data_IF_672031986783
#
_entry.id   IF_672031986783
#
_cell.length_a   1.000
_cell.length_b   1.000
_cell.length_c   1.000
_cell.angle_alpha   90.00
_cell.angle_beta   90.00
_cell.angle_gamma   90.00
#
_symmetry.space_group_name_H-M   'P 1'
#
loop_
_entity.id
_entity.type
_entity.pdbx_description
1 polymer ?
#
# COMPACT_ATOMS: atom_id res chain seq x y z
N UNK A 1 51.24 7.44 -37.64
CA UNK A 1 50.31 8.15 -36.69
C UNK A 1 49.14 7.90 -36.71
N UNK A 2 47.99 7.35 -37.39
CA UNK A 2 46.81 7.33 -37.40
C UNK A 2 45.82 6.27 -37.02
N UNK A 3 46.59 5.30 -36.25
CA UNK A 3 45.93 4.30 -35.22
C UNK A 3 45.61 4.40 -33.60
N UNK A 4 46.35 5.90 -33.90
CA UNK A 4 45.80 5.88 -32.20
C UNK A 4 44.56 6.94 -31.64
N UNK A 5 43.99 7.36 -32.96
CA UNK A 5 42.84 8.12 -32.55
C UNK A 5 41.02 7.19 -32.54
N UNK A 6 41.65 5.92 -33.01
CA UNK A 6 40.25 5.27 -33.52
C UNK A 6 39.91 4.58 -31.72
N UNK A 7 41.04 4.22 -31.07
CA UNK A 7 40.72 3.42 -30.24
C UNK A 7 40.62 4.53 -28.55
N UNK A 8 40.31 5.80 -28.90
CA UNK A 8 40.29 6.40 -28.08
C UNK A 8 38.38 7.14 -28.03
N UNK A 9 38.50 6.76 -29.11
CA UNK A 9 36.64 7.39 -29.66
C UNK A 9 35.89 5.99 -29.12
N UNK A 10 36.06 4.92 -29.47
CA UNK A 10 35.61 3.24 -28.59
C UNK A 10 35.47 3.30 -27.49
N UNK A 11 36.62 3.88 -26.53
CA UNK A 11 36.37 3.71 -24.97
C UNK A 11 35.32 5.14 -23.95
N UNK A 12 35.12 5.97 -24.88
CA UNK A 12 34.29 7.35 -24.20
C UNK A 12 32.88 6.53 -24.49
N UNK A 13 32.36 5.93 -25.76
CA UNK A 13 30.98 5.37 -25.79
C UNK A 13 30.96 4.26 -24.86
N UNK A 14 31.71 3.13 -24.39
CA UNK A 14 31.32 2.03 -23.69
C UNK A 14 31.07 2.96 -22.27
N UNK A 15 31.85 3.55 -21.48
CA UNK A 15 31.54 4.51 -20.34
C UNK A 15 30.03 4.66 -20.15
N UNK A 16 29.79 5.79 -20.86
CA UNK A 16 28.37 6.60 -20.97
C UNK A 16 27.07 5.68 -21.19
N UNK A 17 27.46 4.57 -21.82
CA UNK A 17 26.06 3.48 -21.52
C UNK A 17 26.06 2.81 -20.62
N UNK A 18 27.06 2.36 -19.86
CA UNK A 18 27.37 1.94 -18.34
C UNK A 18 27.00 2.51 -17.23
N UNK A 19 26.95 4.06 -17.47
CA UNK A 19 26.50 4.62 -16.39
C UNK A 19 25.05 4.64 -16.40
N UNK A 20 24.48 4.87 -17.80
CA UNK A 20 22.95 5.13 -17.66
C UNK A 20 21.63 4.06 -17.55
N UNK A 21 22.88 2.43 -17.67
CA UNK A 21 21.89 1.41 -17.33
C UNK A 21 21.73 1.54 -15.39
N UNK A 22 23.23 1.80 -14.67
CA UNK A 22 22.77 1.59 -13.21
C UNK A 22 21.75 2.86 -12.56
N UNK A 23 21.72 3.84 -13.01
CA UNK A 23 20.78 5.03 -12.36
C UNK A 23 18.97 4.53 -12.92
N UNK A 24 19.00 3.73 -13.92
CA UNK A 24 17.00 3.02 -14.36
C UNK A 24 16.60 2.42 -13.43
N UNK A 25 17.95 1.11 -12.81
CA UNK A 25 17.72 0.26 -11.76
C UNK A 25 17.52 0.78 -10.39
N UNK A 26 18.05 2.05 -9.31
CA UNK A 26 17.67 2.46 -8.54
C UNK A 26 16.21 2.90 -8.24
N UNK A 27 15.45 3.63 -9.62
CA UNK A 27 13.84 3.69 -9.43
C UNK A 27 13.57 3.43 -9.56
N UNK A 28 13.44 1.78 -9.84
CA UNK A 28 12.46 0.76 -10.10
C UNK A 28 12.45 -0.01 -8.29
N UNK A 29 13.70 0.24 -7.89
CA UNK A 29 13.89 -0.82 -6.75
C UNK A 29 13.14 0.38 -5.50
N UNK A 30 13.15 1.36 -5.76
CA UNK A 30 12.34 2.15 -4.53
C UNK A 30 10.74 1.76 -4.35
N UNK A 31 10.27 2.13 -5.47
CA UNK A 31 8.65 1.92 -5.67
C UNK A 31 8.23 0.43 -5.05
N UNK A 32 9.12 -0.43 -5.72
CA UNK A 32 9.17 -2.04 -5.37
C UNK A 32 8.98 -1.90 -4.28
N UNK A 33 10.26 -1.38 -3.06
CA UNK A 33 10.04 -1.56 -1.68
C UNK A 33 8.58 -0.50 -0.86
N UNK A 34 8.68 0.33 -1.46
CA UNK A 34 7.18 1.14 -1.08
C UNK A 34 6.13 0.09 -0.96
N UNK A 35 5.58 -0.48 -2.24
CA UNK A 35 4.66 -0.92 -2.50
C UNK A 35 4.58 -2.74 -1.70
N UNK A 36 5.68 -3.06 -1.44
CA UNK A 36 5.99 -4.02 -0.58
C UNK A 36 5.85 -3.84 0.96
N UNK A 37 6.34 -2.71 1.40
CA UNK A 37 6.03 -2.26 2.95
C UNK A 37 4.24 -1.99 2.74
N UNK A 38 4.13 -1.27 2.09
CA UNK A 38 2.54 -1.18 1.82
C UNK A 38 1.49 -2.47 2.17
N UNK A 39 2.03 -3.50 1.39
CA UNK A 39 1.54 -4.47 1.37
C UNK A 39 1.18 -5.53 2.42
N UNK A 40 2.65 -4.99 3.51
CA UNK A 40 3.16 -5.59 4.21
C UNK A 40 2.26 -4.88 5.80
N UNK A 41 1.93 -3.51 5.28
CA UNK A 41 1.10 -2.73 6.18
C UNK A 41 -0.19 -3.51 6.41
N UNK A 42 -0.88 -3.67 5.53
CA UNK A 42 -2.02 -3.98 5.19
C UNK A 42 -2.15 -5.96 5.90
N UNK A 43 -1.00 -6.77 5.50
CA UNK A 43 -1.62 -7.98 6.10
C UNK A 43 -0.03 -8.71 5.62
N UNK A 44 1.20 -7.96 6.76
CA UNK A 44 2.31 -8.64 6.69
C UNK A 44 2.86 -10.24 6.57
N UNK A 45 2.14 -11.45 7.23
CA UNK A 45 2.31 -12.83 7.35
C UNK A 45 2.11 -13.27 5.98
N UNK A 46 0.92 -12.96 5.71
CA UNK A 46 0.69 -13.55 4.10
C UNK A 46 1.68 -13.00 3.11
N UNK A 47 2.16 -11.53 3.30
CA UNK A 47 3.26 -10.98 2.26
C UNK A 47 4.43 -12.07 2.27
N UNK A 48 4.75 -12.09 3.61
CA UNK A 48 6.54 -12.74 3.85
C UNK A 48 6.11 -14.81 3.70
N UNK A 49 4.71 -14.98 4.16
CA UNK A 49 4.58 -16.32 3.53
C UNK A 49 4.76 -17.49 5.07
N UNK A 50 4.34 -16.56 5.87
CA UNK A 50 4.26 -17.36 7.25
C UNK A 50 2.76 -17.60 8.09
N UNK A 51 2.94 -18.58 8.72
CA UNK A 51 1.59 -18.88 9.53
C UNK A 51 1.20 -17.41 9.70
N UNK A 52 -0.62 -17.49 10.12
CA UNK A 52 -1.06 -16.55 10.63
C UNK A 52 -1.03 -16.45 11.91
N UNK A 53 -1.24 -15.40 12.61
CA UNK A 53 -1.17 -15.32 14.46
C UNK A 53 -2.44 -16.11 14.50
N UNK A 54 -2.84 -16.24 15.47
CA UNK A 54 -3.51 -16.82 15.53
C UNK A 54 -4.30 -16.02 17.24
N UNK A 55 -3.53 -16.00 18.05
CA UNK A 55 -4.11 -14.72 19.33
C UNK A 55 -4.22 -13.69 18.60
N UNK A 56 -4.72 -12.91 19.53
CA UNK A 56 -5.30 -11.12 19.61
C UNK A 56 -3.58 -10.54 20.18
N UNK A 57 -3.26 -9.46 19.15
CA UNK A 57 -1.78 -8.99 18.92
C UNK A 57 -2.08 -8.15 20.71
N UNK A 58 -1.14 -8.26 21.66
CA UNK A 58 -0.62 -7.84 22.83
C UNK A 58 -1.59 -5.98 23.11
N UNK A 59 -1.57 -5.39 21.80
CA UNK A 59 -1.38 -3.58 22.04
C UNK A 59 -2.68 -3.34 21.94
N UNK A 60 -3.66 -4.43 21.31
CA UNK A 60 -5.34 -4.29 20.97
C UNK A 60 -5.67 -3.54 22.40
N UNK A 61 -6.07 -2.63 22.59
CA UNK A 61 -6.60 -2.20 24.14
C UNK A 61 -8.22 -2.84 24.42
N UNK A 62 -8.18 -2.59 25.35
CA UNK A 62 -9.62 -4.08 26.25
C UNK A 62 -10.87 -3.54 25.58
N UNK A 63 -10.62 -1.81 25.56
CA UNK A 63 -12.06 -0.98 25.02
C UNK A 63 -12.86 -1.46 23.70
N UNK A 64 -11.30 -2.58 22.70
CA UNK A 64 -12.01 -2.83 21.59
C UNK A 64 -12.77 -4.29 21.62
N UNK A 65 -13.75 -4.77 21.97
CA UNK A 65 -13.94 -6.09 22.41
C UNK A 65 -14.59 -6.69 20.57
N UNK A 66 -14.50 -5.69 19.44
CA UNK A 66 -15.14 -5.73 18.27
C UNK A 66 -13.78 -7.01 17.26
N UNK A 67 -12.68 -6.70 17.52
CA UNK A 67 -11.76 -7.22 16.83
C UNK A 67 -10.72 -8.67 17.37
N UNK A 68 -10.47 -9.43 17.08
CA UNK A 68 -9.56 -10.63 17.88
C UNK A 68 -8.91 -11.65 17.15
N UNK A 69 -7.67 -11.89 17.26
CA UNK A 69 -6.84 -13.03 16.45
C UNK A 69 -6.05 -11.99 15.17
N UNK A 70 -6.08 -13.14 13.85
CA UNK A 70 -4.94 -12.40 13.35
C UNK A 70 -5.42 -10.76 12.71
N UNK A 71 -6.91 -10.52 12.43
CA UNK A 71 -7.31 -9.27 12.05
C UNK A 71 -6.20 -8.03 12.95
N UNK A 72 -5.79 -8.63 14.22
CA UNK A 72 -5.14 -7.55 14.77
C UNK A 72 -4.20 -7.55 14.95
N UNK A 73 -3.28 -7.96 14.08
CA UNK A 73 -1.88 -8.26 13.67
C UNK A 73 -1.34 -6.99 12.52
N UNK A 74 -2.35 -6.87 11.95
CA UNK A 74 -2.52 -5.99 10.70
C UNK A 74 -2.29 -4.19 11.26
N UNK A 75 -1.17 -3.74 10.58
CA UNK A 75 -1.23 -2.32 10.87
C UNK A 75 -2.20 -1.45 10.55
N UNK A 76 -2.95 -1.57 9.69
CA UNK A 76 -3.95 -0.86 9.77
C UNK A 76 -5.39 -1.04 10.69
N UNK A 77 -4.96 -1.74 10.91
CA UNK A 77 -6.33 -2.74 12.07
C UNK A 77 -6.15 -1.32 13.17
N UNK A 78 -5.02 -1.19 13.79
CA UNK A 78 -4.64 -0.29 14.32
C UNK A 78 -4.66 1.64 14.03
N UNK A 79 -3.86 1.43 13.43
CA UNK A 79 -3.46 2.89 12.14
C UNK A 79 -4.26 3.29 11.07
N UNK A 80 -5.36 2.55 10.77
CA UNK A 80 -6.70 2.86 9.79
C UNK A 80 -6.01 2.83 8.87
N UNK A 81 -6.56 2.48 7.49
CA UNK A 81 -6.25 2.63 5.50
C UNK A 81 -6.07 4.26 5.54
N UNK A 82 -6.30 5.00 5.89
CA UNK A 82 -6.27 6.54 5.90
C UNK A 82 -4.95 7.01 6.94
N UNK A 83 -4.10 5.81 7.08
CA UNK A 83 -3.27 6.18 8.40
C UNK A 83 -3.04 7.00 9.13
N UNK A 84 -4.80 7.79 9.61
CA UNK A 84 -4.73 8.56 11.00
C UNK A 84 -5.49 8.04 11.59
N UNK A 85 -5.13 7.12 11.88
CA UNK A 85 -5.85 5.92 13.46
C UNK A 85 -7.45 6.67 13.87
N UNK A 86 -7.44 7.08 15.16
CA UNK A 86 -8.21 7.12 15.91
C UNK A 86 -8.64 8.44 15.63
N UNK A 87 -7.36 9.43 14.30
CA UNK A 87 -8.48 10.90 13.89
C UNK A 87 -8.67 10.69 12.53
N UNK A 88 -9.29 9.69 12.30
CA UNK A 88 -9.26 9.19 10.61
C UNK A 88 -10.52 8.35 10.51
N UNK A 89 -10.68 7.43 9.47
CA UNK A 89 -11.60 6.60 9.40
C UNK A 89 -12.39 5.54 10.05
N UNK A 90 -11.00 5.54 11.82
CA UNK A 90 -11.24 4.69 12.81
C UNK A 90 -11.47 5.16 14.03
N UNK A 91 -11.74 6.51 13.32
CA UNK A 91 -12.65 7.34 14.72
C UNK A 91 -13.53 6.56 15.36
N UNK A 92 -14.31 6.10 14.74
CA UNK A 92 -15.77 5.02 15.01
C UNK A 92 -15.62 3.96 14.47
N UNK A 93 -16.33 3.33 14.50
CA UNK A 93 -16.76 1.80 13.80
C UNK A 93 -15.89 0.69 14.91
N UNK A 94 -15.95 -0.25 13.88
CA UNK A 94 -15.45 -1.66 14.41
C UNK A 94 -14.47 -2.03 14.52
N UNK A 95 -13.28 -0.74 14.41
CA UNK A 95 -11.97 -0.64 14.18
C UNK A 95 -11.31 0.82 15.20
N UNK A 96 -12.26 1.38 16.02
CA UNK A 96 -12.05 1.85 16.79
C UNK A 96 -11.32 1.69 18.22
N UNK A 97 -10.04 2.01 17.87
CA UNK A 97 -8.84 1.74 18.99
C UNK A 97 -8.47 2.81 20.18
N UNK A 98 -8.52 4.14 19.69
CA UNK A 98 -8.02 5.15 20.06
C UNK A 98 -6.76 5.23 19.87
N UNK A 99 -6.00 4.35 19.06
CA UNK A 99 -4.18 4.14 18.65
C UNK A 99 -4.65 5.44 17.15
N UNK A 100 -3.07 6.06 17.64
CA UNK A 100 -2.76 7.06 16.62
C UNK A 100 -2.26 6.40 15.56
N UNK A 101 -2.73 7.34 13.89
CA UNK A 101 -2.14 7.26 13.27
C UNK A 101 -0.45 7.49 13.04
N UNK A 102 -0.24 6.97 11.28
CA UNK A 102 0.82 6.99 10.98
C UNK A 102 2.12 7.84 10.46
N UNK A 103 0.72 9.10 10.32
CA UNK A 103 0.44 10.08 9.32
C UNK A 103 2.01 10.94 9.77
N UNK A 104 2.60 11.18 10.89
CA UNK A 104 3.24 12.13 11.42
C UNK A 104 4.54 11.32 11.38
N UNK A 105 4.60 10.21 10.64
CA UNK A 105 6.08 9.84 10.54
C UNK A 105 6.36 9.89 8.61
N UNK A 106 5.81 10.53 8.42
CA UNK A 106 5.58 10.74 6.67
C UNK A 106 6.77 11.95 6.62
N UNK A 107 7.97 11.85 5.65
CA UNK A 107 9.48 12.18 5.90
C UNK A 107 10.58 11.80 7.21
N UNK A 108 9.84 11.35 8.31
CA UNK A 108 11.03 10.44 9.01
C UNK A 108 11.90 9.88 8.83
N UNK A 109 12.98 9.80 9.36
CA UNK A 109 14.14 8.73 9.19
C UNK A 109 13.32 7.35 9.46
N UNK A 110 13.33 6.02 8.30
CA UNK A 110 12.72 5.03 8.14
C UNK A 110 13.46 4.43 9.64
N UNK A 111 14.32 4.27 10.23
CA UNK A 111 15.54 3.89 11.15
C UNK A 111 14.34 3.99 12.51
N UNK A 112 14.07 5.01 12.85
CA UNK A 112 12.88 5.51 13.95
C UNK A 112 11.83 4.30 14.05
N UNK A 113 11.11 4.29 12.86
CA UNK A 113 10.03 3.20 12.15
C UNK A 113 10.63 1.87 12.54
N UNK A 114 11.41 1.60 11.96
CA UNK A 114 11.99 0.15 12.58
C UNK A 114 12.28 -0.33 14.40
N UNK A 115 12.72 1.24 15.07
CA UNK A 115 13.40 0.70 16.25
C UNK A 115 11.24 1.08 16.72
N UNK A 116 10.76 1.45 16.38
CA UNK A 116 9.07 1.13 16.84
C UNK A 116 9.03 0.02 16.98
N UNK A 117 9.13 -0.72 15.31
CA UNK A 117 8.10 -2.17 15.03
C UNK A 117 8.86 -3.22 16.06
N UNK A 118 10.23 -2.84 16.99
CA UNK A 118 10.90 -3.61 17.32
C UNK A 118 10.27 -3.53 18.69
N UNK A 119 9.51 -2.46 19.22
CA UNK A 119 9.59 -2.47 20.73
C UNK A 119 8.70 -3.24 21.52
N UNK A 120 8.29 -3.07 22.85
CA UNK A 120 7.94 -4.11 23.39
C UNK A 120 6.07 -3.82 22.83
N UNK A 121 5.99 -2.69 22.39
CA UNK A 121 4.63 -2.10 22.15
C UNK A 121 4.01 -3.08 21.00
N UNK A 122 4.94 -3.13 19.56
CA UNK A 122 5.10 -3.66 18.30
C UNK A 122 5.35 -4.92 18.54
N UNK A 123 6.38 -5.55 18.71
CA UNK A 123 6.59 -6.65 19.24
C UNK A 123 7.29 -7.93 17.95
N UNK A 124 8.18 -7.11 16.80
CA UNK A 124 7.78 -7.88 15.02
C UNK A 124 8.85 -8.27 15.47
N UNK A 125 10.52 -8.03 16.41
CA UNK A 125 11.29 -8.65 16.44
C UNK A 125 11.41 -10.02 16.79
N UNK A 126 11.91 -10.55 15.59
CA UNK A 126 11.79 -12.38 15.62
C UNK A 126 10.86 -12.77 14.29
N UNK A 127 9.70 -11.98 14.62
CA UNK A 127 8.30 -12.01 13.32
C UNK A 127 8.97 -11.69 12.54
N UNK A 128 9.32 -10.61 11.85
CA UNK A 128 10.19 -10.59 10.72
C UNK A 128 11.34 -9.94 10.69
N UNK A 129 11.93 -10.15 8.98
CA UNK A 129 13.24 -10.16 9.12
C UNK A 129 13.86 -8.67 8.84
N UNK A 130 15.16 -7.99 8.90
CA UNK A 130 15.73 -6.73 9.20
C UNK A 130 14.59 -6.08 7.84
N UNK A 131 14.95 -6.42 6.83
CA UNK A 131 14.32 -6.07 5.22
C UNK A 131 12.88 -6.16 5.13
N UNK A 132 12.33 -6.52 6.15
CA UNK A 132 10.88 -6.86 5.66
C UNK A 132 10.38 -5.40 6.63
N UNK A 133 10.91 -5.50 8.04
CA UNK A 133 10.45 -3.98 8.75
C UNK A 133 11.28 -3.09 8.03
N UNK A 134 12.34 -2.94 7.41
CA UNK A 134 12.92 -1.69 6.61
C UNK A 134 11.62 -1.66 5.38
N UNK A 135 11.17 -2.42 4.82
CA UNK A 135 10.16 -2.35 3.68
C UNK A 135 8.70 -1.71 4.52
N UNK A 136 8.29 -1.69 5.50
CA UNK A 136 7.37 -1.44 6.13
C UNK A 136 7.62 0.36 6.51
N UNK A 137 8.70 0.11 7.08
CA UNK A 137 9.87 1.98 7.10
C UNK A 137 9.23 3.04 6.18
N UNK A 138 10.22 1.75 5.41
CA UNK A 138 10.10 3.11 3.77
C UNK A 138 8.62 3.53 3.56
N UNK A 139 7.52 2.71 3.48
CA UNK A 139 6.31 2.56 3.34
C UNK A 139 5.66 4.40 4.22
N UNK A 140 5.97 3.66 5.49
CA UNK A 140 5.12 4.63 6.49
C UNK A 140 6.07 5.96 6.89
N UNK A 141 7.75 6.05 5.90
CA UNK A 141 7.90 7.52 5.95
C UNK A 141 7.95 7.72 4.22
N UNK A 142 7.71 7.54 3.42
CA UNK A 142 7.93 8.22 1.99
C UNK A 142 6.71 7.34 1.04
N UNK A 143 6.20 6.25 1.31
CA UNK A 143 5.01 5.72 0.50
C UNK A 143 3.57 6.37 1.04
N UNK A 144 3.03 6.91 1.81
CA UNK A 144 2.04 7.39 2.51
C UNK A 144 1.26 8.48 1.43
N UNK A 145 0.49 8.12 0.81
CA UNK A 145 -0.44 9.59 0.23
C UNK A 145 -1.39 9.89 1.14
N UNK A 146 -1.83 11.46 0.47
CA UNK A 146 -2.90 12.32 1.10
C UNK A 146 -4.05 11.72 0.99
N UNK A 147 -4.80 10.57 1.58
CA UNK A 147 -5.91 10.69 1.01
C UNK A 147 -6.97 11.06 0.58
N UNK A 148 -6.64 12.40 1.74
CA UNK A 148 -7.90 13.93 1.59
C UNK A 148 -8.12 14.41 0.32
N UNK A 149 -6.69 14.37 -0.44
CA UNK A 149 -6.95 14.58 -1.63
C UNK A 149 -7.91 13.80 -2.76
N UNK A 150 -8.23 12.76 -2.12
CA UNK A 150 -9.11 11.96 -3.41
C UNK A 150 -10.20 11.31 -2.68
N UNK A 151 -10.65 11.59 -1.78
CA UNK A 151 -11.31 10.79 -0.69
C UNK A 151 -12.43 11.92 -0.04
N UNK A 152 -13.15 12.45 -0.17
CA UNK A 152 -13.86 13.19 1.20
C UNK A 152 -14.94 12.45 1.70
N UNK A 153 -14.34 12.52 3.39
CA UNK A 153 -14.35 12.00 4.23
C UNK A 153 -15.59 11.54 4.53
N UNK A 154 -16.41 12.78 4.69
CA UNK A 154 -17.83 13.04 4.95
C UNK A 154 -18.80 11.91 4.32
N UNK A 155 -18.86 11.84 2.62
CA UNK A 155 -19.53 11.12 1.54
C UNK A 155 -18.94 10.07 1.48
N UNK A 156 -17.92 9.58 2.02
CA UNK A 156 -17.06 8.48 1.50
C UNK A 156 -17.08 8.51 -0.06
N UNK A 157 -16.93 9.71 -0.93
CA UNK A 157 -16.92 9.73 -1.87
C UNK A 157 -15.21 9.92 -2.96
N UNK A 158 -14.71 9.28 -3.90
CA UNK A 158 -13.47 9.54 -4.57
C UNK A 158 -13.94 10.83 -5.73
N UNK A 159 -12.83 11.99 -5.44
CA UNK A 159 -12.76 12.98 -6.30
C UNK A 159 -11.99 12.60 -7.49
N UNK A 160 -11.77 11.60 -8.17
CA UNK A 160 -11.63 11.18 -9.29
C UNK A 160 -12.52 10.97 -9.96
N UNK A 161 -12.26 10.78 -11.79
CA UNK A 161 -13.36 10.87 -12.94
C UNK A 161 -13.60 9.31 -12.85
N UNK A 162 -14.60 9.09 -12.66
CA UNK A 162 -15.38 7.82 -12.94
C UNK A 162 -15.20 7.58 -14.55
N UNK A 163 -15.50 8.31 -15.41
CA UNK A 163 -15.25 7.80 -17.24
C UNK A 163 -13.97 7.52 -17.20
N UNK A 164 -13.12 8.08 -17.19
CA UNK A 164 -11.64 7.79 -16.85
C UNK A 164 -11.44 6.82 -16.07
N UNK A 165 -11.62 6.68 -15.24
CA UNK A 165 -11.41 5.40 -13.90
C UNK A 165 -12.13 3.85 -15.10
N UNK A 166 -13.47 4.05 -15.75
CA UNK A 166 -13.76 2.95 -16.37
C UNK A 166 -12.38 2.60 -17.14
N UNK A 167 -12.09 3.24 -18.34
CA UNK A 167 -11.07 2.97 -19.28
C UNK A 167 -9.97 1.84 -18.56
N UNK A 168 -9.36 2.67 -17.45
CA UNK A 168 -8.27 2.28 -16.23
C UNK A 168 -8.80 0.80 -16.21
N UNK A 169 -9.94 0.89 -15.31
CA UNK A 169 -10.19 -0.73 -15.48
C UNK A 169 -10.75 -1.39 -16.13
N UNK A 170 -11.26 -1.05 -17.22
CA UNK A 170 -11.27 -1.94 -18.73
C UNK A 170 -10.21 -2.68 -19.11
N UNK A 171 -9.26 -1.84 -18.73
CA UNK A 171 -7.84 -2.61 -19.25
C UNK A 171 -7.12 -3.00 -18.57
N UNK A 172 -6.74 -2.72 -16.96
CA UNK A 172 -6.18 -3.40 -16.35
C UNK A 172 -6.82 -4.13 -15.02
N UNK A 173 -8.01 -4.25 -14.79
CA UNK A 173 -8.48 -4.72 -13.73
C UNK A 173 -9.80 -5.94 -14.09
N UNK A 174 -10.42 -5.52 -15.24
CA UNK A 174 -11.30 -6.59 -15.46
C UNK A 174 -11.14 -8.01 -15.67
N UNK A 175 -10.08 -8.45 -15.90
CA UNK A 175 -9.88 -9.40 -16.35
C UNK A 175 -9.96 -10.20 -15.15
N UNK A 176 -9.41 -9.74 -13.69
CA UNK A 176 -9.56 -10.45 -12.66
C UNK A 176 -11.02 -10.20 -11.63
N UNK A 177 -11.45 -9.08 -11.67
CA UNK A 177 -12.48 -8.65 -10.99
C UNK A 177 -13.73 -8.16 -11.74
N UNK A 178 -14.10 -8.75 -13.33
CA UNK A 178 -15.06 -9.28 -13.75
C UNK A 178 -15.71 -7.51 -14.35
N UNK A 179 -16.54 -7.64 -15.14
CA UNK A 179 -16.90 -6.29 -16.02
C UNK A 179 -17.85 -5.42 -14.43
N UNK A 180 -18.23 -6.45 -13.79
CA UNK A 180 -19.20 -6.04 -12.98
C UNK A 180 -18.52 -5.86 -11.34
N UNK A 181 -17.72 -6.14 -11.18
CA UNK A 181 -16.67 -6.00 -10.00
C UNK A 181 -17.29 -7.27 -9.18
N UNK A 182 -17.47 -8.37 -9.34
CA UNK A 182 -18.22 -9.88 -8.40
C UNK A 182 -17.16 -10.45 -8.88
N UNK A 183 -15.69 -10.53 -9.28
CA UNK A 183 -15.08 -11.52 -9.17
C UNK A 183 -13.89 -10.60 -8.20
N UNK A 184 -13.13 -11.88 -7.60
CA UNK A 184 -13.21 -13.02 -7.21
C UNK A 184 -14.22 -13.76 -6.62
N UNK A 185 -14.81 -14.69 -6.30
CA UNK A 185 -16.46 -14.98 -5.57
C UNK A 185 -16.16 -15.35 -4.12
N UNK A 186 -15.13 -15.36 -3.93
CA UNK A 186 -14.37 -15.19 -2.40
C UNK A 186 -14.28 -13.81 -0.97
N UNK A 187 -14.51 -13.16 -2.44
CA UNK A 187 -14.46 -10.96 -1.49
C UNK A 187 -15.63 -10.80 -1.70
N UNK A 188 -16.13 -9.59 -0.78
CA UNK A 188 -17.37 -8.68 -1.06
C UNK A 188 -17.26 -7.81 -2.75
N UNK A 189 -18.19 -7.71 -3.04
CA UNK A 189 -18.75 -7.22 -4.05
C UNK A 189 -17.62 -6.03 -4.42
N UNK A 190 -17.18 -5.65 -5.31
CA UNK A 190 -15.97 -4.40 -5.62
C UNK A 190 -16.44 -2.95 -5.24
N UNK A 191 -17.59 -2.96 -5.63
CA UNK A 191 -18.76 -1.74 -5.51
C UNK A 191 -18.94 -1.51 -3.79
N UNK A 192 -19.68 -2.65 -3.42
CA UNK A 192 -19.55 -2.33 -1.68
C UNK A 192 -18.47 -1.96 -1.10
N UNK A 193 -16.87 -2.61 -1.20
CA UNK A 193 -15.78 -2.38 -0.91
C UNK A 193 -15.71 -0.97 -0.96
N UNK A 194 -16.12 -0.42 -1.68
CA UNK A 194 -15.78 0.92 -2.61
C UNK A 194 -16.51 2.17 -2.06
N UNK A 195 -18.12 1.35 -1.86
CA UNK A 195 -18.49 2.72 -1.06
C UNK A 195 -18.55 2.70 0.02
N UNK A 196 -18.35 1.52 0.87
CA UNK A 196 -18.17 1.30 2.14
C UNK A 196 -16.55 1.86 2.76
N UNK A 197 -15.48 1.50 2.18
CA UNK A 197 -14.08 1.16 2.22
C UNK A 197 -13.15 2.22 1.83
N UNK A 198 -13.64 3.49 1.33
CA UNK A 198 -12.56 3.63 -0.24
C UNK A 198 -11.38 3.44 0.60
N UNK A 199 -10.59 4.38 1.14
CA UNK A 199 -9.60 4.18 1.83
C UNK A 199 -8.59 3.05 1.93
N UNK A 200 -9.41 2.23 1.90
CA UNK A 200 -8.91 0.43 1.47
C UNK A 200 -9.05 0.29 -0.24
N UNK A 201 -9.88 0.76 -0.11
CA UNK A 201 -10.09 0.52 -2.41
C UNK A 201 -8.30 1.08 -2.76
N UNK A 202 -8.35 2.55 -2.56
CA UNK A 202 -7.38 3.77 -2.35
C UNK A 202 -5.64 2.79 -2.54
N UNK A 203 -5.59 2.46 -1.02
CA UNK A 203 -4.49 1.67 -0.74
C UNK A 203 -4.38 0.29 -1.40
N UNK A 204 -5.47 -0.50 -1.94
CA UNK A 204 -4.95 -1.77 -2.91
C UNK A 204 -4.45 -1.24 -4.20
N UNK A 205 -5.34 -0.29 -4.74
CA UNK A 205 -4.75 -0.06 -5.95
C UNK A 205 -3.64 0.40 -6.47
N UNK A 206 -3.30 1.16 -5.48
CA UNK A 206 -1.96 2.06 -5.08
C UNK A 206 -0.93 0.79 -5.42
N UNK A 207 -0.89 -0.09 -4.03
CA UNK A 207 0.38 -1.41 -3.83
C UNK A 207 0.01 -2.63 -3.91
N UNK A 208 -1.32 -2.87 -4.57
CA UNK A 208 -1.24 -4.04 -4.82
C UNK A 208 -2.18 -5.65 -3.31
N UNK A 209 -2.84 -6.47 -3.61
CA UNK A 209 -3.28 -7.18 -2.55
C UNK A 209 -2.30 -7.98 -1.98
N UNK A 210 -2.27 -8.30 -0.52
CA UNK A 210 -1.03 -8.97 -0.20
C UNK A 210 -1.18 -10.52 -0.66
N UNK A 211 -0.24 -11.39 -0.89
CA UNK A 211 -0.37 -12.62 -1.21
C UNK A 211 -1.34 -12.81 -2.36
N UNK A 212 -1.47 -12.14 -3.21
CA UNK A 212 -2.38 -12.20 -4.35
C UNK A 212 -1.65 -11.66 -5.75
N UNK A 213 -1.68 -11.83 -6.47
CA UNK A 213 -1.36 -11.60 -8.24
C UNK A 213 -2.24 -9.81 -8.91
N UNK A 214 -2.39 -8.85 -7.72
CA UNK A 214 -3.09 -8.05 -8.01
C UNK A 214 -1.72 -6.61 -8.03
N UNK A 215 -1.65 -6.35 -9.41
CA UNK A 215 -0.63 -5.16 -9.56
C UNK A 215 -0.96 -4.24 -8.60
N UNK A 216 0.30 -3.84 -8.25
CA UNK A 216 -0.31 -1.85 -7.62
C UNK A 216 -0.42 -0.97 -8.89
N UNK A 217 -0.69 0.24 -8.81
CA UNK A 217 -0.40 1.01 -9.70
C UNK A 217 0.58 2.54 -9.24
N UNK A 218 1.24 2.10 -8.43
CA UNK A 218 2.11 3.19 -7.17
C UNK A 218 2.89 4.29 -8.61
N UNK A 219 3.35 3.39 -9.38
CA UNK A 219 4.59 4.27 -10.43
C UNK A 219 3.30 4.78 -11.71
N UNK A 220 2.27 4.89 -11.30
CA UNK A 220 1.38 6.05 -12.22
C UNK A 220 0.74 7.20 -11.27
N UNK A 221 0.35 8.34 -11.79
CA UNK A 221 0.21 9.04 -10.81
C UNK A 221 -1.07 9.16 -9.74
N UNK A 222 -1.19 8.97 -8.61
CA UNK A 222 -2.19 8.53 -7.83
C UNK A 222 -3.65 9.00 -7.94
N UNK A 223 -3.65 10.11 -8.69
CA UNK A 223 -5.08 10.69 -9.38
C UNK A 223 -5.46 9.33 -10.22
N UNK A 224 -4.62 8.35 -10.77
CA UNK A 224 -4.82 6.79 -11.68
C UNK A 224 -6.22 5.94 -10.67
N UNK A 225 -5.48 5.91 -9.81
CA UNK A 225 -5.96 4.74 -8.29
C UNK A 225 -7.28 5.42 -8.16
N UNK A 226 -7.45 7.15 -7.82
CA UNK A 226 -8.57 7.71 -7.24
C UNK A 226 -9.93 7.53 -8.61
N UNK A 227 -9.36 7.58 -9.82
CA UNK A 227 -10.09 7.26 -11.12
C UNK A 227 -10.66 6.18 -10.96
N UNK A 228 -9.71 5.32 -10.59
CA UNK A 228 -10.55 3.77 -10.60
C UNK A 228 -11.41 3.76 -9.45
N UNK A 229 -11.18 4.30 -8.01
CA UNK A 229 -12.07 3.96 -7.18
C UNK A 229 -13.60 4.74 -7.60
N UNK A 230 -13.33 5.99 -7.95
CA UNK A 230 -14.54 6.68 -8.94
C UNK A 230 -15.30 5.78 -9.13
N UNK A 231 -15.03 4.95 -10.14
CA UNK A 231 -15.32 3.97 -11.24
C UNK A 231 -16.19 2.84 -10.37
N UNK A 232 -15.08 2.13 -9.54
CA UNK A 232 -15.68 0.92 -8.41
C UNK A 232 -16.64 1.61 -8.07
N UNK A 233 -16.96 2.77 -7.70
CA UNK A 233 -17.99 3.03 -7.04
C UNK A 233 -19.50 2.95 -7.26
N UNK A 234 -19.56 2.93 -8.40
CA UNK A 234 -20.20 3.00 -9.49
C UNK A 234 -20.82 1.61 -9.66
N UNK A 235 -19.65 0.36 -9.80
CA UNK A 235 -20.40 -0.99 -9.72
C UNK A 235 -21.83 -1.66 -8.75
N UNK A 236 -21.88 -2.43 -9.27
CA UNK A 236 -22.77 -3.84 -8.44
C UNK A 236 -22.09 -4.07 -7.01
N UNK A 237 -23.05 -3.83 -5.76
CA UNK A 237 -22.95 -3.76 -4.58
C UNK A 237 -23.43 -4.94 -3.97
N UNK A 238 -24.09 -6.00 -4.66
CA UNK A 238 -24.46 -7.24 -3.74
C UNK A 238 -24.99 -8.15 -5.76
#
# INVERSE_FOLDING_TARGET
>A
MAVSKLLRRRYIVLVISASALVLAGSASAGEGKIALGAKMYDKWFKVIGVPKPEDTHKSLPSSNSKKKGNATHRCKACHGWDYSGKDGAYATGSYQTGITGVRAFAGANPADVVAILKDATHGFEGAMLAGDMAAIATFVTEGQVDMDKYIDRASKKFTGDAAQGKEYYATICVNCHGADGMLPKDMAPLGEVANKNPWEVLHKVLNGQPGENMSGLRALPAQVAADVGAYAQTLPTE
#
